data_IF_265804141349
#
_entry.id   IF_265804141349
#
_cell.length_a   1.000
_cell.length_b   1.000
_cell.length_c   1.000
_cell.angle_alpha   90.00
_cell.angle_beta   90.00
_cell.angle_gamma   90.00
#
_symmetry.space_group_name_H-M   'P 1'
#
loop_
_entity.id
_entity.type
_entity.pdbx_description
1 polymer ?
#
# COMPACT_ATOMS: atom_id res chain seq x y z
N UNK A 1 -7.21 -8.75 -42.04
CA UNK A 1 -7.72 -8.57 -40.54
C UNK A 1 -9.55 -7.82 -40.64
N UNK A 2 -10.05 -8.54 -39.66
CA UNK A 2 -11.25 -7.63 -38.97
C UNK A 2 -11.10 -6.61 -38.13
N UNK A 3 -11.92 -5.51 -38.10
CA UNK A 3 -11.93 -4.77 -37.31
C UNK A 3 -12.14 -5.69 -35.97
N UNK A 4 -13.22 -6.26 -36.21
CA UNK A 4 -13.44 -7.21 -34.90
C UNK A 4 -12.12 -7.52 -33.98
N UNK A 5 -11.18 -7.94 -34.95
CA UNK A 5 -9.83 -8.50 -34.45
C UNK A 5 -9.30 -7.08 -33.75
N UNK A 6 -9.26 -6.43 -34.56
CA UNK A 6 -8.30 -4.51 -33.65
C UNK A 6 -8.90 -4.23 -32.77
N UNK A 7 -10.46 -4.13 -32.76
CA UNK A 7 -10.85 -4.08 -31.63
C UNK A 7 -10.50 -4.70 -30.25
N UNK A 8 -10.64 -6.15 -30.60
CA UNK A 8 -10.13 -7.10 -29.50
C UNK A 8 -9.00 -6.39 -29.04
N UNK A 9 -7.95 -6.32 -29.89
CA UNK A 9 -7.15 -6.19 -29.62
C UNK A 9 -6.67 -5.11 -28.69
N UNK A 10 -7.38 -4.41 -29.16
CA UNK A 10 -6.89 -2.48 -28.54
C UNK A 10 -7.18 -2.36 -27.24
N UNK A 11 -8.55 -3.75 -26.84
CA UNK A 11 -9.22 -3.49 -25.45
C UNK A 11 -8.45 -4.62 -25.04
N UNK A 12 -7.43 -5.29 -25.31
CA UNK A 12 -6.84 -6.68 -24.26
C UNK A 12 -5.71 -5.66 -23.76
N UNK A 13 -5.13 -4.79 -24.55
CA UNK A 13 -4.06 -4.18 -24.65
C UNK A 13 -4.24 -3.09 -23.41
N UNK A 14 -5.35 -2.33 -23.92
CA UNK A 14 -6.05 -1.60 -22.50
C UNK A 14 -5.95 -2.34 -20.61
N UNK A 15 -6.43 -3.46 -21.31
CA UNK A 15 -6.72 -4.00 -20.04
C UNK A 15 -5.81 -4.43 -19.46
N UNK A 16 -4.16 -5.00 -19.86
CA UNK A 16 -3.27 -4.94 -19.40
C UNK A 16 -2.76 -3.79 -19.05
N UNK A 17 -3.11 -2.75 -19.43
CA UNK A 17 -2.62 -1.76 -18.75
C UNK A 17 -3.20 -1.23 -17.54
N UNK A 18 -4.13 -1.28 -17.48
CA UNK A 18 -5.28 -1.48 -15.96
C UNK A 18 -4.45 -2.39 -15.03
N UNK A 19 -4.52 -3.87 -15.64
CA UNK A 19 -3.97 -4.70 -14.18
C UNK A 19 -3.02 -4.12 -13.95
N UNK A 20 -1.93 -3.83 -14.67
CA UNK A 20 -0.14 -3.00 -14.71
C UNK A 20 -0.32 -2.02 -13.44
N UNK A 21 -1.55 -1.10 -13.78
CA UNK A 21 -1.66 0.16 -12.43
C UNK A 21 -2.02 -0.71 -11.48
N UNK A 22 -2.97 -1.51 -11.42
CA UNK A 22 -3.57 -2.00 -10.34
C UNK A 22 -2.74 -2.88 -9.42
N UNK A 23 -1.78 -3.49 -10.14
CA UNK A 23 -0.75 -4.36 -9.47
C UNK A 23 0.55 -3.01 -9.10
N UNK A 24 0.81 -2.07 -9.52
CA UNK A 24 1.37 -1.47 -8.84
C UNK A 24 1.19 -0.42 -7.88
N UNK A 25 -0.47 -0.32 -7.76
CA UNK A 25 -0.83 0.72 -6.80
C UNK A 25 -0.95 -0.40 -5.51
N UNK A 26 -1.11 -1.71 -5.54
CA UNK A 26 -1.19 -2.42 -4.46
C UNK A 26 -0.26 -3.22 -4.11
N UNK A 27 0.91 -2.54 -4.56
CA UNK A 27 2.59 -3.22 -4.10
C UNK A 27 2.84 -1.54 -3.30
N UNK A 28 2.23 -0.32 -3.85
CA UNK A 28 2.48 0.68 -2.75
C UNK A 28 1.40 0.97 -1.49
N UNK A 29 0.27 0.17 -1.99
CA UNK A 29 -0.20 0.12 -0.68
C UNK A 29 -0.03 -0.62 0.45
N UNK A 30 0.69 -1.72 -0.14
CA UNK A 30 1.42 -2.54 0.68
C UNK A 30 2.22 -2.36 1.32
N UNK A 31 3.48 -1.40 0.57
CA UNK A 31 4.39 -0.31 1.68
C UNK A 31 3.95 0.37 2.31
N UNK A 32 2.81 1.40 2.06
CA UNK A 32 2.18 1.85 3.28
C UNK A 32 2.03 1.45 4.00
N UNK A 33 1.17 0.48 4.44
CA UNK A 33 0.98 -0.73 5.61
C UNK A 33 1.71 -0.96 6.51
N UNK A 34 3.06 -1.43 5.85
CA UNK A 34 4.36 -1.77 6.44
C UNK A 34 4.37 -0.61 6.93
N UNK A 35 4.93 0.80 6.19
CA UNK A 35 5.31 1.98 6.80
C UNK A 35 4.41 2.14 8.30
N UNK A 36 3.04 1.97 8.23
CA UNK A 36 2.53 2.34 9.21
C UNK A 36 2.27 1.97 10.47
N UNK A 37 2.83 0.04 9.99
CA UNK A 37 3.34 -0.53 10.93
C UNK A 37 3.84 -0.23 11.63
N UNK A 38 5.15 -0.10 11.12
CA UNK A 38 6.39 0.13 11.45
C UNK A 38 6.44 1.26 12.87
N UNK A 39 5.84 2.61 11.94
CA UNK A 39 5.61 3.63 12.78
C UNK A 39 4.69 3.43 13.96
N UNK A 40 3.90 2.83 13.12
CA UNK A 40 2.56 2.56 15.36
C UNK A 40 3.67 1.52 16.11
N UNK A 41 4.24 0.82 15.99
CA UNK A 41 5.05 0.14 16.87
C UNK A 41 5.93 1.19 17.70
N UNK A 42 6.82 1.98 16.89
CA UNK A 42 7.48 2.68 17.52
C UNK A 42 6.99 3.88 18.18
N UNK A 43 5.47 4.29 17.86
CA UNK A 43 4.75 5.32 18.83
C UNK A 43 4.37 4.73 19.72
N UNK A 44 3.80 3.46 19.81
CA UNK A 44 3.22 2.37 20.99
C UNK A 44 4.44 2.30 21.72
N UNK A 45 5.72 2.30 21.68
CA UNK A 45 6.87 1.90 22.65
C UNK A 45 7.10 3.23 23.11
N UNK A 46 7.15 4.58 22.50
CA UNK A 46 7.30 5.59 22.84
C UNK A 46 6.37 6.12 23.79
N UNK A 47 4.85 5.91 23.59
CA UNK A 47 3.95 6.06 24.44
C UNK A 47 4.41 5.09 25.94
N UNK A 48 4.58 4.05 26.14
CA UNK A 48 5.35 3.20 27.07
C UNK A 48 6.44 3.96 28.35
N UNK A 49 7.67 4.17 27.36
CA UNK A 49 8.34 4.78 27.84
C UNK A 49 7.67 6.20 28.96
N UNK A 50 6.91 6.87 27.96
CA UNK A 50 6.51 8.40 28.67
C UNK A 50 5.69 8.01 29.76
N UNK A 51 4.99 6.78 29.61
CA UNK A 51 4.21 6.30 30.34
C UNK A 51 5.06 5.68 32.06
N UNK A 52 6.07 5.57 31.84
CA UNK A 52 6.99 5.06 32.79
C UNK A 52 7.60 5.90 33.42
N UNK A 53 7.83 7.21 32.39
CA UNK A 53 8.42 8.53 33.35
C UNK A 53 7.16 9.43 33.93
N UNK A 54 5.97 9.43 33.43
CA UNK A 54 4.68 9.97 34.06
C UNK A 54 4.54 9.27 35.38
N UNK A 55 4.34 7.67 34.69
CA UNK A 55 3.76 7.45 35.85
C UNK A 55 4.38 6.33 37.73
N UNK A 56 6.00 7.00 37.57
CA UNK A 56 6.95 6.65 38.28
C UNK A 56 6.98 7.81 39.08
N UNK A 57 5.89 8.28 39.78
CA UNK A 57 6.16 9.29 40.98
C UNK A 57 7.11 9.01 42.05
N UNK A 58 8.06 8.16 42.01
CA UNK A 58 9.33 8.23 42.73
C UNK A 58 10.12 7.51 42.65
#
# INVERSE_FOLDING_TARGET
MSALTERRDLRQTELQGLVDKYNEKQKELNELADEIRSVNGAVKELNEQVKEEEGNPE
#
